data_IF_333556564518
#
_entry.id   IF_333556564518
#
_cell.length_a   1.000
_cell.length_b   1.000
_cell.length_c   1.000
_cell.angle_alpha   90.00
_cell.angle_beta   90.00
_cell.angle_gamma   90.00
#
_symmetry.space_group_name_H-M   'P 1'
#
loop_
_entity.id
_entity.type
_entity.pdbx_description
1 polymer ?
2 non-polymer ?
3 water ?
#
# COMPACT_ATOMS: atom_id res chain seq x y z
N UNK A 3 19.54 1.86 8.62
CA UNK A 3 18.07 1.50 8.70
C UNK A 3 17.54 1.68 10.12
N UNK A 4 16.66 2.67 10.34
CA UNK A 4 16.12 2.95 11.67
C UNK A 4 15.39 1.75 12.28
N UNK A 5 15.43 1.67 13.61
CA UNK A 5 14.82 0.59 14.36
C UNK A 5 13.36 0.29 13.97
N UNK A 6 12.53 1.33 13.72
CA UNK A 6 11.13 1.02 13.37
C UNK A 6 10.92 0.37 11.98
N UNK A 7 12.00 0.23 11.20
CA UNK A 7 11.94 -0.38 9.86
C UNK A 7 12.80 -1.63 9.75
N UNK A 8 13.26 -2.11 10.90
CA UNK A 8 14.05 -3.32 10.94
C UNK A 8 13.12 -4.48 11.14
N UNK A 9 13.43 -5.57 10.44
CA UNK A 9 12.68 -6.79 10.64
C UNK A 9 13.60 -7.99 10.74
N UNK A 10 13.07 -9.07 11.34
CA UNK A 10 13.60 -10.40 11.22
C UNK A 10 12.57 -11.10 10.37
N UNK A 11 12.91 -11.31 9.10
CA UNK A 11 11.96 -11.77 8.09
C UNK A 11 10.74 -10.86 8.14
N UNK A 12 9.58 -11.41 8.51
CA UNK A 12 8.33 -10.63 8.59
C UNK A 12 8.12 -9.90 9.92
N UNK A 13 8.99 -10.17 10.90
CA UNK A 13 8.75 -9.73 12.27
C UNK A 13 9.57 -8.54 12.72
N UNK A 14 8.98 -7.67 13.57
CA UNK A 14 9.76 -6.58 14.16
C UNK A 14 10.91 -7.21 14.96
N UNK A 15 12.02 -6.48 15.10
CA UNK A 15 13.20 -7.02 15.80
C UNK A 15 13.07 -6.88 17.34
N UNK A 16 13.67 -7.83 18.09
CA UNK A 16 13.53 -7.81 19.55
C UNK A 16 13.90 -6.49 20.22
N UNK A 17 14.95 -5.82 19.74
CA UNK A 17 15.35 -4.51 20.27
C UNK A 17 14.24 -3.43 20.12
N UNK A 18 13.48 -3.49 19.02
CA UNK A 18 12.33 -2.60 18.83
C UNK A 18 11.15 -2.94 19.74
N UNK A 19 10.87 -4.24 19.89
CA UNK A 19 9.87 -4.68 20.84
C UNK A 19 10.21 -4.23 22.27
N UNK A 20 11.50 -4.30 22.61
CA UNK A 20 11.98 -3.83 23.90
C UNK A 20 11.81 -2.33 24.10
N UNK A 21 12.09 -1.53 23.08
CA UNK A 21 11.88 -0.08 23.22
C UNK A 21 10.39 0.25 23.40
N UNK A 22 9.52 -0.51 22.72
CA UNK A 22 8.07 -0.33 22.85
C UNK A 22 7.59 -0.52 24.29
N UNK A 23 8.27 -1.39 25.03
CA UNK A 23 7.92 -1.71 26.42
C UNK A 23 8.07 -0.51 27.33
N UNK A 24 9.05 0.34 27.00
CA UNK A 24 9.40 1.50 27.81
C UNK A 24 8.33 2.60 27.83
N UNK A 25 7.44 2.57 26.85
CA UNK A 25 6.44 3.64 26.68
C UNK A 25 6.00 3.88 25.24
N UNK A 26 5.06 4.83 25.04
CA UNK A 26 4.42 5.09 23.75
C UNK A 26 5.09 6.16 22.86
N UNK A 27 6.08 6.86 23.41
CA UNK A 27 6.68 8.01 22.76
C UNK A 27 8.15 7.99 23.13
N UNK A 28 9.02 8.01 22.14
CA UNK A 28 10.46 7.92 22.38
C UNK A 28 11.23 8.99 21.66
N UNK A 29 12.30 9.44 22.31
CA UNK A 29 13.26 10.36 21.68
C UNK A 29 14.16 9.56 20.78
N UNK A 30 13.72 9.40 19.53
CA UNK A 30 14.42 8.57 18.56
C UNK A 30 14.35 9.22 17.19
N UNK A 31 15.49 9.25 16.49
CA UNK A 31 15.58 9.87 15.17
C UNK A 31 15.40 8.85 14.04
N UNK A 32 14.26 8.90 13.35
CA UNK A 32 14.03 8.04 12.19
C UNK A 32 14.50 8.72 10.89
N UNK A 33 14.28 10.03 10.81
CA UNK A 33 14.57 10.81 9.60
C UNK A 33 16.02 11.27 9.56
N UNK A 40 14.20 18.21 16.45
CA UNK A 40 13.82 17.23 17.52
C UNK A 40 12.76 16.25 17.05
N UNK A 41 13.09 14.95 17.10
CA UNK A 41 12.23 13.90 16.57
C UNK A 41 11.63 13.03 17.65
N UNK A 42 10.41 12.58 17.41
CA UNK A 42 9.78 11.60 18.28
C UNK A 42 9.41 10.38 17.46
N UNK A 43 9.53 9.21 18.08
CA UNK A 43 9.02 7.97 17.52
C UNK A 43 7.83 7.52 18.36
N UNK A 44 6.68 7.36 17.70
CA UNK A 44 5.42 7.11 18.37
C UNK A 44 5.09 5.63 18.18
N UNK A 45 4.94 4.91 19.30
CA UNK A 45 4.71 3.46 19.27
C UNK A 45 3.39 3.05 19.93
N UNK A 46 2.84 3.94 20.74
CA UNK A 46 1.57 3.68 21.45
C UNK A 46 0.38 3.73 20.51
N UNK A 47 -0.50 2.74 20.64
CA UNK A 47 -1.70 2.64 19.82
C UNK A 47 -2.57 3.88 19.89
N UNK A 48 -2.96 4.29 21.11
CA UNK A 48 -3.75 5.51 21.34
C UNK A 48 -3.00 6.77 20.91
N UNK A 49 -1.68 6.81 21.15
CA UNK A 49 -0.86 7.98 20.79
C UNK A 49 -0.77 8.14 19.27
N UNK A 50 -0.53 7.05 18.55
CA UNK A 50 -0.50 7.08 17.08
C UNK A 50 -1.85 7.54 16.50
N UNK A 51 -2.95 6.92 16.94
CA UNK A 51 -4.30 7.36 16.60
C UNK A 51 -4.47 8.86 16.80
N UNK A 52 -4.08 9.33 17.99
CA UNK A 52 -4.28 10.72 18.37
C UNK A 52 -3.54 11.69 17.46
N UNK A 53 -2.30 11.35 17.09
CA UNK A 53 -1.48 12.20 16.22
C UNK A 53 -2.09 12.28 14.83
N UNK A 54 -2.41 11.10 14.28
CA UNK A 54 -2.94 11.00 12.93
C UNK A 54 -4.31 11.66 12.78
N UNK A 55 -5.14 11.57 13.84
CA UNK A 55 -6.46 12.22 13.84
C UNK A 55 -6.40 13.73 14.05
N UNK A 56 -5.28 14.22 14.59
CA UNK A 56 -5.14 15.63 14.94
C UNK A 56 -4.39 16.41 13.86
N UNK A 57 -5.03 16.52 12.70
CA UNK A 57 -4.40 17.17 11.55
C UNK A 57 -4.17 18.65 11.82
N UNK A 58 -5.00 19.24 12.67
CA UNK A 58 -4.91 20.66 12.98
C UNK A 58 -3.66 21.05 13.77
N UNK A 59 -3.10 20.11 14.53
CA UNK A 59 -1.86 20.35 15.27
C UNK A 59 -0.66 19.59 14.72
N UNK A 60 -0.92 18.63 13.83
CA UNK A 60 0.14 17.79 13.25
C UNK A 60 0.07 17.66 11.72
N UNK A 61 0.91 18.45 11.04
CA UNK A 61 0.90 18.59 9.60
C UNK A 61 1.60 17.44 8.87
N UNK A 62 1.11 17.13 7.68
CA UNK A 62 1.74 16.13 6.80
C UNK A 62 2.77 16.73 5.82
N UNK A 63 2.96 18.04 5.87
CA UNK A 63 3.91 18.69 4.95
C UNK A 63 5.36 18.47 5.42
N UNK A 64 6.24 18.14 4.49
CA UNK A 64 7.68 17.94 4.81
C UNK A 64 8.19 19.13 5.63
N UNK A 65 8.97 18.86 6.71
CA UNK A 65 9.52 19.99 7.45
C UNK A 65 10.66 20.66 6.69
N UNK A 66 10.57 21.97 6.49
CA UNK A 66 11.63 22.74 5.83
C UNK A 66 12.03 23.97 6.66
N UNK A 67 13.27 24.42 6.50
CA UNK A 67 13.77 25.63 7.17
C UNK A 67 13.37 26.87 6.37
N UNK A 73 9.03 22.41 -2.01
CA UNK A 73 8.81 21.49 -3.17
C UNK A 73 7.33 21.14 -3.26
N UNK A 74 6.71 21.56 -4.35
CA UNK A 74 5.28 21.35 -4.54
C UNK A 74 5.03 19.98 -5.14
N UNK A 75 3.99 19.34 -4.65
CA UNK A 75 3.62 18.02 -5.12
C UNK A 75 2.15 18.02 -5.49
N UNK A 76 1.81 18.67 -6.63
CA UNK A 76 0.41 18.79 -7.03
C UNK A 76 -0.26 17.43 -7.18
N UNK A 77 -1.46 17.30 -6.59
CA UNK A 77 -2.24 16.07 -6.73
C UNK A 77 -1.84 14.95 -5.79
N UNK A 78 -0.79 15.15 -5.01
CA UNK A 78 -0.36 14.13 -4.03
C UNK A 78 -1.03 14.38 -2.68
N UNK A 79 -2.14 13.68 -2.44
CA UNK A 79 -2.98 13.96 -1.26
C UNK A 79 -2.22 13.92 0.08
N UNK A 80 -1.27 12.98 0.19
CA UNK A 80 -0.45 12.76 1.40
C UNK A 80 0.34 13.98 1.83
N UNK A 81 0.64 14.85 0.86
CA UNK A 81 1.49 16.01 1.07
C UNK A 81 0.65 17.28 1.30
N UNK A 82 -0.66 17.13 1.33
CA UNK A 82 -1.60 18.26 1.50
C UNK A 82 -2.09 18.34 2.94
N UNK A 83 -2.13 19.55 3.48
CA UNK A 83 -2.84 19.81 4.74
C UNK A 83 -4.25 20.34 4.47
N UNK A 84 -5.14 20.15 5.46
CA UNK A 84 -6.58 20.11 5.28
C UNK A 84 -7.32 21.42 5.33
N UNK A 85 -6.80 22.47 4.65
CA UNK A 85 -7.75 23.24 3.83
C UNK A 85 -7.78 22.69 2.39
N UNK A 86 -6.64 22.72 1.70
CA UNK A 86 -6.54 22.21 0.33
C UNK A 86 -6.73 20.69 0.21
N UNK A 87 -6.28 19.94 1.22
CA UNK A 87 -6.51 18.50 1.27
C UNK A 87 -7.99 18.15 1.20
N UNK A 88 -8.80 18.91 1.96
CA UNK A 88 -10.25 18.71 2.01
C UNK A 88 -10.94 18.88 0.65
N UNK A 89 -10.57 19.90 -0.11
CA UNK A 89 -11.14 20.10 -1.45
C UNK A 89 -10.66 19.06 -2.44
N UNK A 90 -9.35 18.78 -2.44
CA UNK A 90 -8.81 17.77 -3.36
C UNK A 90 -9.37 16.38 -3.09
N UNK A 91 -9.42 15.97 -1.82
CA UNK A 91 -9.92 14.64 -1.48
C UNK A 91 -11.38 14.43 -1.91
N UNK A 92 -12.25 15.41 -1.65
CA UNK A 92 -13.66 15.23 -2.00
C UNK A 92 -13.90 15.35 -3.50
N UNK A 93 -12.94 15.95 -4.22
CA UNK A 93 -12.98 16.01 -5.68
C UNK A 93 -12.66 14.63 -6.27
N UNK A 94 -11.93 13.83 -5.51
CA UNK A 94 -11.36 12.57 -6.00
C UNK A 94 -12.09 11.35 -5.44
N UNK A 95 -12.72 11.53 -4.28
CA UNK A 95 -13.42 10.45 -3.54
C UNK A 95 -14.41 9.59 -4.34
N UNK A 96 -15.22 10.21 -5.24
CA UNK A 96 -16.20 9.40 -6.00
C UNK A 96 -15.61 8.22 -6.79
N UNK A 97 -14.39 8.38 -7.32
CA UNK A 97 -13.72 7.31 -8.08
C UNK A 97 -13.50 6.03 -7.26
N UNK A 98 -13.53 6.16 -5.93
CA UNK A 98 -13.25 5.04 -5.02
C UNK A 98 -14.48 4.45 -4.33
N UNK A 99 -15.65 5.00 -4.62
CA UNK A 99 -16.90 4.59 -3.99
C UNK A 99 -17.13 3.09 -4.13
N UNK A 100 -17.88 2.52 -3.20
CA UNK A 100 -18.17 1.09 -3.16
C UNK A 100 -18.87 0.61 -4.43
N UNK A 101 -19.65 1.48 -5.05
CA UNK A 101 -20.37 1.14 -6.25
C UNK A 101 -19.45 1.07 -7.46
N UNK A 102 -18.54 2.04 -7.58
CA UNK A 102 -17.58 2.06 -8.68
C UNK A 102 -16.67 0.83 -8.60
N UNK A 103 -16.36 0.43 -7.37
CA UNK A 103 -15.48 -0.69 -7.08
C UNK A 103 -16.07 -2.01 -7.52
N UNK A 104 -17.34 -2.21 -7.18
CA UNK A 104 -18.08 -3.41 -7.56
C UNK A 104 -18.25 -3.56 -9.06
N UNK A 105 -18.34 -2.45 -9.77
CA UNK A 105 -18.38 -2.48 -11.23
C UNK A 105 -17.03 -2.91 -11.83
N UNK A 106 -15.93 -2.68 -11.11
CA UNK A 106 -14.61 -3.17 -11.53
C UNK A 106 -14.39 -4.68 -11.30
N UNK A 107 -15.11 -5.25 -10.33
CA UNK A 107 -14.96 -6.64 -9.91
C UNK A 107 -14.74 -7.62 -11.08
N UNK A 108 -15.64 -7.63 -12.09
CA UNK A 108 -15.45 -8.49 -13.26
C UNK A 108 -14.09 -8.37 -13.98
N UNK A 109 -13.58 -7.15 -14.18
CA UNK A 109 -12.26 -7.02 -14.81
C UNK A 109 -11.16 -7.52 -13.87
N UNK A 110 -11.33 -7.34 -12.57
CA UNK A 110 -10.35 -7.82 -11.58
C UNK A 110 -10.26 -9.35 -11.59
N UNK A 111 -11.41 -10.03 -11.58
CA UNK A 111 -11.47 -11.50 -11.69
C UNK A 111 -10.84 -11.99 -12.99
N UNK A 112 -11.15 -11.29 -14.08
CA UNK A 112 -10.59 -11.60 -15.40
C UNK A 112 -9.06 -11.48 -15.37
N UNK A 113 -8.55 -10.37 -14.83
CA UNK A 113 -7.11 -10.12 -14.69
C UNK A 113 -6.43 -11.16 -13.80
N UNK A 114 -7.02 -11.45 -12.65
CA UNK A 114 -6.53 -12.50 -11.76
C UNK A 114 -6.36 -13.85 -12.51
N UNK A 115 -7.41 -14.28 -13.19
CA UNK A 115 -7.39 -15.58 -13.87
C UNK A 115 -6.34 -15.62 -14.96
N UNK A 116 -6.31 -14.56 -15.77
CA UNK A 116 -5.32 -14.39 -16.83
C UNK A 116 -3.88 -14.53 -16.30
N UNK A 117 -3.59 -13.81 -15.23
CA UNK A 117 -2.23 -13.77 -14.69
C UNK A 117 -1.89 -15.07 -13.97
N UNK A 118 -2.86 -15.65 -13.27
CA UNK A 118 -2.62 -16.96 -12.69
C UNK A 118 -2.45 -18.03 -13.78
N UNK A 119 -3.20 -17.91 -14.89
CA UNK A 119 -3.01 -18.82 -16.03
C UNK A 119 -1.58 -18.75 -16.56
N UNK A 120 -1.06 -17.52 -16.67
CA UNK A 120 0.30 -17.24 -17.13
C UNK A 120 1.35 -17.75 -16.14
N UNK A 121 1.16 -17.43 -14.87
CA UNK A 121 1.99 -17.96 -13.79
C UNK A 121 2.08 -19.49 -13.88
N UNK A 122 0.93 -20.14 -13.98
CA UNK A 122 0.87 -21.59 -14.00
C UNK A 122 1.54 -22.16 -15.24
N UNK A 123 1.38 -21.47 -16.37
CA UNK A 123 1.92 -21.98 -17.64
C UNK A 123 3.43 -22.04 -17.67
N UNK A 124 4.10 -21.37 -16.73
CA UNK A 124 5.58 -21.40 -16.64
C UNK A 124 6.10 -22.74 -16.10
N UNK A 125 7.35 -23.06 -16.42
CA UNK A 125 8.04 -24.26 -15.90
C UNK A 125 7.92 -24.62 -14.41
N UNK A 126 8.59 -25.72 -14.01
CA UNK A 126 8.42 -26.37 -12.68
C UNK A 126 8.15 -25.41 -11.50
N UNK A 127 9.20 -24.82 -10.90
CA UNK A 127 8.95 -23.76 -9.92
C UNK A 127 8.85 -22.36 -10.59
N UNK A 128 7.96 -21.51 -10.08
CA UNK A 128 7.73 -20.16 -10.65
C UNK A 128 7.80 -19.04 -9.60
N UNK A 129 8.45 -17.93 -9.94
CA UNK A 129 8.46 -16.76 -9.04
C UNK A 129 7.09 -16.10 -9.06
N UNK A 130 6.44 -16.10 -7.89
CA UNK A 130 5.12 -15.51 -7.75
C UNK A 130 5.12 -13.97 -7.85
N UNK A 131 6.20 -13.33 -7.45
CA UNK A 131 6.31 -11.87 -7.55
C UNK A 131 6.33 -11.44 -9.02
N UNK A 132 7.26 -12.00 -9.80
CA UNK A 132 7.40 -11.64 -11.21
C UNK A 132 6.13 -11.91 -12.01
N UNK A 133 5.51 -13.07 -11.76
CA UNK A 133 4.42 -13.55 -12.63
C UNK A 133 2.97 -13.32 -12.18
N UNK A 134 2.79 -12.88 -10.93
CA UNK A 134 1.46 -12.66 -10.41
C UNK A 134 1.36 -11.44 -9.50
N UNK A 135 2.23 -11.37 -8.48
CA UNK A 135 2.10 -10.31 -7.47
C UNK A 135 2.29 -8.92 -8.05
N UNK A 136 3.24 -8.74 -8.97
CA UNK A 136 3.36 -7.46 -9.69
C UNK A 136 2.32 -7.26 -10.80
N UNK A 137 2.17 -8.25 -11.72
CA UNK A 137 1.22 -8.13 -12.84
C UNK A 137 -0.25 -7.88 -12.46
N UNK A 138 -0.76 -8.60 -11.45
CA UNK A 138 -2.17 -8.46 -11.05
C UNK A 138 -2.52 -7.00 -10.72
N UNK A 139 -1.93 -6.43 -9.65
CA UNK A 139 -2.24 -5.04 -9.30
C UNK A 139 -1.79 -4.01 -10.34
N UNK A 140 -0.71 -4.30 -11.06
CA UNK A 140 -0.26 -3.36 -12.10
C UNK A 140 -1.32 -3.24 -13.19
N UNK A 141 -1.82 -4.37 -13.67
CA UNK A 141 -2.91 -4.36 -14.65
C UNK A 141 -4.18 -3.74 -14.09
N UNK A 142 -4.50 -4.04 -12.83
CA UNK A 142 -5.69 -3.46 -12.21
C UNK A 142 -5.56 -1.93 -12.07
N UNK A 143 -4.38 -1.46 -11.70
CA UNK A 143 -4.13 -0.01 -11.59
C UNK A 143 -4.34 0.72 -12.95
N UNK A 144 -3.79 0.14 -14.02
CA UNK A 144 -4.07 0.60 -15.40
C UNK A 144 -5.55 0.69 -15.76
N UNK A 145 -6.32 -0.37 -15.47
CA UNK A 145 -7.77 -0.36 -15.69
C UNK A 145 -8.44 0.72 -14.85
N UNK A 146 -8.07 0.78 -13.57
CA UNK A 146 -8.61 1.79 -12.67
C UNK A 146 -8.39 3.21 -13.21
N UNK A 147 -7.23 3.44 -13.80
CA UNK A 147 -6.93 4.73 -14.41
C UNK A 147 -7.48 4.92 -15.81
N UNK A 148 -7.93 3.84 -16.44
CA UNK A 148 -8.46 3.93 -17.80
C UNK A 148 -7.37 3.90 -18.86
N UNK A 149 -6.34 3.09 -18.61
CA UNK A 149 -5.23 2.94 -19.55
C UNK A 149 -5.62 1.96 -20.63
N UNK A 150 -5.48 2.35 -21.91
CA UNK A 150 -5.77 1.45 -23.04
C UNK A 150 -5.09 0.09 -22.85
N UNK A 151 -5.82 -0.98 -23.11
CA UNK A 151 -5.29 -2.35 -22.92
C UNK A 151 -3.92 -2.56 -23.54
N UNK A 152 -3.73 -1.99 -24.74
CA UNK A 152 -2.53 -2.18 -25.53
C UNK A 152 -1.27 -1.52 -24.92
N UNK A 153 -1.46 -0.58 -23.99
CA UNK A 153 -0.33 0.14 -23.35
C UNK A 153 0.07 -0.47 -22.00
N UNK A 154 -0.74 -1.40 -21.51
CA UNK A 154 -0.67 -1.83 -20.12
C UNK A 154 0.59 -2.59 -19.73
N UNK A 155 1.00 -3.55 -20.55
CA UNK A 155 2.25 -4.29 -20.33
C UNK A 155 3.45 -3.36 -20.23
N UNK A 156 3.59 -2.49 -21.25
CA UNK A 156 4.63 -1.42 -21.31
C UNK A 156 4.65 -0.60 -20.01
N UNK A 157 3.49 -0.08 -19.64
CA UNK A 157 3.39 0.87 -18.52
C UNK A 157 3.67 0.19 -17.17
N UNK A 158 3.21 -1.05 -17.01
CA UNK A 158 3.42 -1.82 -15.78
C UNK A 158 4.91 -2.08 -15.55
N UNK A 159 5.62 -2.46 -16.61
CA UNK A 159 7.08 -2.64 -16.55
C UNK A 159 7.75 -1.35 -16.10
N UNK A 160 7.41 -0.26 -16.77
CA UNK A 160 7.90 1.05 -16.40
C UNK A 160 7.65 1.38 -14.92
N UNK A 161 6.48 1.00 -14.40
CA UNK A 161 6.12 1.31 -13.00
C UNK A 161 7.08 0.60 -12.04
N UNK A 162 7.22 -0.71 -12.23
CA UNK A 162 8.08 -1.55 -11.40
C UNK A 162 9.51 -1.05 -11.45
N UNK A 163 10.03 -0.92 -12.67
CA UNK A 163 11.38 -0.48 -12.93
C UNK A 163 11.67 0.88 -12.33
N UNK A 164 10.69 1.79 -12.39
CA UNK A 164 10.80 3.11 -11.76
C UNK A 164 10.94 3.07 -10.23
N UNK A 165 10.47 1.98 -9.61
CA UNK A 165 10.47 1.87 -8.17
C UNK A 165 11.54 0.91 -7.64
N UNK A 166 12.01 0.02 -8.50
CA UNK A 166 12.78 -1.15 -8.07
C UNK A 166 14.14 -1.37 -8.73
N UNK A 167 14.39 -0.71 -9.86
CA UNK A 167 15.63 -0.94 -10.59
C UNK A 167 16.86 -0.68 -9.72
N UNK A 168 17.83 -1.60 -9.82
CA UNK A 168 19.20 -1.46 -9.31
C UNK A 168 19.89 -0.22 -9.87
N UNK A 169 19.47 0.17 -11.07
CA UNK A 169 20.11 1.27 -11.80
C UNK A 169 19.33 2.58 -11.62
N UNK A 170 19.91 3.55 -10.90
CA UNK A 170 19.24 4.84 -10.68
C UNK A 170 18.85 5.56 -11.98
N UNK A 171 19.75 5.58 -12.96
CA UNK A 171 19.44 6.07 -14.31
C UNK A 171 18.11 5.49 -14.83
N UNK A 172 17.94 4.19 -14.64
CA UNK A 172 16.76 3.48 -15.15
C UNK A 172 15.49 3.87 -14.40
N UNK A 173 15.59 4.08 -13.09
CA UNK A 173 14.46 4.55 -12.28
C UNK A 173 14.01 5.92 -12.75
N UNK A 174 14.99 6.79 -13.02
CA UNK A 174 14.74 8.15 -13.47
C UNK A 174 14.08 8.10 -14.85
N UNK A 175 14.63 7.31 -15.76
CA UNK A 175 14.07 7.18 -17.11
C UNK A 175 12.63 6.65 -17.10
N UNK A 176 12.41 5.50 -16.44
CA UNK A 176 11.08 4.92 -16.30
C UNK A 176 10.09 5.88 -15.62
N UNK A 177 10.56 6.58 -14.59
CA UNK A 177 9.78 7.63 -13.93
C UNK A 177 9.36 8.79 -14.82
N UNK A 178 10.25 9.24 -15.72
CA UNK A 178 9.89 10.33 -16.65
C UNK A 178 8.88 9.82 -17.64
N UNK A 179 9.09 8.58 -18.10
CA UNK A 179 8.14 7.88 -18.95
C UNK A 179 6.74 7.83 -18.36
N UNK A 180 6.62 7.46 -17.07
CA UNK A 180 5.32 7.44 -16.38
C UNK A 180 4.71 8.85 -16.35
N UNK A 181 5.50 9.85 -15.94
CA UNK A 181 5.01 11.24 -15.85
C UNK A 181 4.48 11.73 -17.20
N UNK A 182 5.24 11.49 -18.26
CA UNK A 182 4.82 11.86 -19.62
C UNK A 182 3.57 11.13 -20.10
N UNK A 183 3.49 9.84 -19.79
CA UNK A 183 2.31 9.05 -20.15
C UNK A 183 1.04 9.56 -19.45
N UNK A 184 1.13 9.83 -18.16
CA UNK A 184 -0.05 10.25 -17.41
C UNK A 184 -0.50 11.67 -17.75
N UNK A 185 0.44 12.55 -18.10
CA UNK A 185 0.08 13.87 -18.62
C UNK A 185 -0.80 13.73 -19.88
N UNK A 186 -0.36 12.89 -20.81
CA UNK A 186 -1.10 12.59 -22.04
C UNK A 186 -2.47 11.95 -21.78
N UNK A 187 -2.49 10.97 -20.89
CA UNK A 187 -3.72 10.33 -20.47
C UNK A 187 -4.70 11.35 -19.85
N UNK A 188 -4.17 12.20 -18.97
CA UNK A 188 -4.95 13.28 -18.38
C UNK A 188 -5.61 14.23 -19.40
N UNK A 189 -4.83 14.73 -20.38
CA UNK A 189 -5.38 15.62 -21.41
C UNK A 189 -6.36 14.87 -22.30
N UNK A 190 -6.05 13.61 -22.60
CA UNK A 190 -6.94 12.73 -23.36
C UNK A 190 -8.27 12.57 -22.68
N UNK A 191 -8.23 12.30 -21.38
CA UNK A 191 -9.45 12.09 -20.59
C UNK A 191 -10.15 13.40 -20.25
N UNK A 192 -9.41 14.50 -20.30
CA UNK A 192 -10.01 15.83 -20.10
C UNK A 192 -10.93 16.15 -21.30
N UNK A 193 -10.45 15.83 -22.50
CA UNK A 193 -11.20 16.03 -23.75
C UNK A 193 -12.34 15.00 -23.88
N UNK A 194 -12.04 13.73 -23.62
CA UNK A 194 -13.00 12.64 -23.73
C UNK A 194 -13.12 11.91 -22.37
N UNK A 195 -13.92 12.48 -21.42
CA UNK A 195 -14.04 11.89 -20.07
C UNK A 195 -14.74 10.53 -20.02
N UNK A 196 -14.00 9.48 -20.38
CA UNK A 196 -14.55 8.14 -20.46
C UNK A 196 -14.31 7.33 -19.20
N UNK A 197 -13.93 6.06 -19.39
CA UNK A 197 -13.76 5.10 -18.29
C UNK A 197 -12.57 5.48 -17.41
N UNK A 198 -12.64 5.13 -16.13
CA UNK A 198 -11.48 5.21 -15.24
C UNK A 198 -11.51 6.46 -14.36
N UNK A 199 -10.61 6.49 -13.37
CA UNK A 199 -10.58 7.52 -12.31
C UNK A 199 -10.54 8.93 -12.85
N UNK A 200 -9.69 9.19 -13.83
CA UNK A 200 -9.58 10.53 -14.43
C UNK A 200 -10.90 10.95 -15.09
N UNK A 201 -11.56 10.05 -15.81
CA UNK A 201 -12.84 10.36 -16.46
C UNK A 201 -13.91 10.72 -15.43
N UNK A 202 -14.03 9.91 -14.40
CA UNK A 202 -15.01 10.13 -13.33
C UNK A 202 -14.81 11.52 -12.68
N UNK A 203 -13.57 11.84 -12.36
CA UNK A 203 -13.24 13.09 -11.69
C UNK A 203 -13.51 14.31 -12.59
N UNK A 204 -13.24 14.16 -13.89
CA UNK A 204 -13.48 15.24 -14.85
C UNK A 204 -14.97 15.49 -15.04
N UNK A 205 -15.75 14.42 -15.25
CA UNK A 205 -17.19 14.53 -15.44
C UNK A 205 -17.82 15.22 -14.24
N UNK A 206 -17.42 14.81 -13.03
CA UNK A 206 -18.12 15.23 -11.82
C UNK A 206 -17.56 16.49 -11.13
N UNK A 207 -16.23 16.70 -11.16
CA UNK A 207 -15.60 17.85 -10.53
C UNK A 207 -14.58 18.54 -11.44
N UNK A 208 -14.76 18.41 -12.74
CA UNK A 208 -13.81 18.93 -13.73
C UNK A 208 -13.42 20.38 -13.53
N UNK A 209 -14.40 21.20 -13.16
CA UNK A 209 -14.17 22.62 -12.90
C UNK A 209 -13.31 22.88 -11.65
N UNK A 210 -13.41 22.01 -10.64
CA UNK A 210 -12.72 22.21 -9.37
C UNK A 210 -11.27 21.71 -9.30
N UNK A 211 -10.69 21.34 -10.44
CA UNK A 211 -9.33 20.75 -10.43
C UNK A 211 -8.50 21.10 -11.68
N UNK A 212 -7.26 21.54 -11.46
CA UNK A 212 -6.35 21.91 -12.55
C UNK A 212 -5.78 20.67 -13.26
N UNK A 213 -5.29 20.87 -14.48
CA UNK A 213 -4.65 19.77 -15.20
C UNK A 213 -3.39 19.25 -14.50
N UNK A 214 -2.68 20.12 -13.78
CA UNK A 214 -1.47 19.68 -13.08
C UNK A 214 -1.82 18.87 -11.84
N UNK A 215 -2.86 19.27 -11.11
CA UNK A 215 -3.30 18.45 -9.96
C UNK A 215 -3.80 17.10 -10.42
N UNK A 216 -4.60 17.09 -11.48
CA UNK A 216 -5.20 15.87 -12.01
C UNK A 216 -4.12 14.89 -12.50
N UNK A 217 -3.12 15.42 -13.19
CA UNK A 217 -2.00 14.63 -13.68
C UNK A 217 -1.14 14.07 -12.54
N UNK A 218 -0.79 14.93 -11.57
CA UNK A 218 -0.01 14.47 -10.38
C UNK A 218 -0.76 13.40 -9.60
N UNK A 219 -2.05 13.62 -9.43
CA UNK A 219 -2.92 12.65 -8.77
C UNK A 219 -2.99 11.31 -9.55
N UNK A 220 -3.02 11.38 -10.87
CA UNK A 220 -3.04 10.19 -11.72
C UNK A 220 -1.78 9.35 -11.56
N UNK A 221 -0.63 10.02 -11.63
CA UNK A 221 0.67 9.38 -11.44
C UNK A 221 0.79 8.73 -10.07
N UNK A 222 0.50 9.53 -9.03
CA UNK A 222 0.59 9.07 -7.64
C UNK A 222 -0.26 7.82 -7.42
N UNK A 223 -1.50 7.87 -7.90
CA UNK A 223 -2.41 6.77 -7.70
C UNK A 223 -2.06 5.54 -8.52
N UNK A 224 -1.56 5.76 -9.73
CA UNK A 224 -1.13 4.66 -10.55
C UNK A 224 0.02 3.90 -9.86
N UNK A 225 1.02 4.65 -9.40
CA UNK A 225 2.22 4.06 -8.79
C UNK A 225 1.90 3.37 -7.45
N UNK A 226 1.15 4.06 -6.59
CA UNK A 226 0.72 3.48 -5.32
C UNK A 226 -0.17 2.24 -5.43
N UNK A 227 -1.19 2.29 -6.29
CA UNK A 227 -2.07 1.14 -6.50
C UNK A 227 -1.32 -0.10 -6.95
N UNK A 228 -0.36 0.08 -7.87
CA UNK A 228 0.44 -1.03 -8.38
C UNK A 228 1.41 -1.52 -7.33
N UNK A 229 2.18 -0.58 -6.77
CA UNK A 229 3.29 -0.96 -5.89
C UNK A 229 2.86 -1.49 -4.53
N UNK A 230 1.90 -0.82 -3.91
CA UNK A 230 1.41 -1.18 -2.59
C UNK A 230 0.78 -2.55 -2.64
N UNK A 231 -0.04 -2.77 -3.67
CA UNK A 231 -0.76 -4.04 -3.74
C UNK A 231 0.13 -5.21 -4.16
N UNK A 232 1.11 -4.95 -5.03
CA UNK A 232 2.13 -5.96 -5.37
C UNK A 232 2.78 -6.51 -4.11
N UNK A 233 3.24 -5.60 -3.25
CA UNK A 233 3.85 -5.97 -1.97
C UNK A 233 2.84 -6.70 -1.10
N UNK A 234 1.64 -6.13 -0.97
CA UNK A 234 0.61 -6.71 -0.12
C UNK A 234 0.24 -8.12 -0.59
N UNK A 235 0.14 -8.32 -1.90
CA UNK A 235 -0.30 -9.59 -2.45
C UNK A 235 0.75 -10.70 -2.25
N UNK A 236 2.02 -10.36 -2.50
CA UNK A 236 3.09 -11.34 -2.36
C UNK A 236 3.32 -11.76 -0.90
N UNK A 237 3.18 -10.82 0.02
CA UNK A 237 3.33 -11.12 1.45
C UNK A 237 2.13 -11.91 2.00
N UNK A 238 0.93 -11.58 1.55
CA UNK A 238 -0.28 -12.34 1.86
C UNK A 238 -0.09 -13.79 1.46
N UNK A 239 0.39 -14.02 0.24
CA UNK A 239 0.57 -15.38 -0.28
C UNK A 239 1.70 -16.12 0.45
N UNK A 240 2.82 -15.45 0.66
CA UNK A 240 3.91 -15.96 1.50
C UNK A 240 3.38 -16.44 2.86
N UNK A 241 2.55 -15.63 3.49
CA UNK A 241 1.94 -15.97 4.76
C UNK A 241 1.06 -17.22 4.62
N UNK A 242 0.23 -17.27 3.59
CA UNK A 242 -0.66 -18.41 3.37
C UNK A 242 0.08 -19.74 3.07
N UNK A 243 1.13 -19.67 2.24
CA UNK A 243 1.91 -20.88 1.93
C UNK A 243 2.75 -21.38 3.11
N UNK A 244 3.16 -20.47 4.00
CA UNK A 244 3.89 -20.87 5.21
C UNK A 244 2.96 -21.20 6.38
N UNK A 245 1.64 -21.23 6.12
CA UNK A 245 0.64 -21.63 7.11
C UNK A 245 -0.42 -22.45 6.40
N UNK A 246 -0.05 -23.68 5.96
CA UNK A 246 -0.86 -24.47 5.01
C UNK A 246 -2.25 -24.86 5.53
N UNK A 247 -2.39 -24.94 6.85
CA UNK A 247 -3.67 -25.26 7.50
C UNK A 247 -4.66 -24.16 7.20
N UNK A 248 -4.26 -22.92 7.46
CA UNK A 248 -5.05 -21.72 7.20
C UNK A 248 -5.44 -21.58 5.74
N UNK A 249 -4.50 -21.88 4.85
CA UNK A 249 -4.76 -21.99 3.41
C UNK A 249 -5.93 -22.96 3.16
N UNK A 250 -5.88 -24.13 3.79
CA UNK A 250 -6.95 -25.12 3.68
C UNK A 250 -8.25 -24.67 4.37
N UNK A 251 -8.15 -23.92 5.47
CA UNK A 251 -9.32 -23.32 6.09
C UNK A 251 -10.08 -22.37 5.14
N UNK A 252 -9.34 -21.47 4.49
CA UNK A 252 -9.91 -20.46 3.60
C UNK A 252 -10.51 -21.12 2.36
N UNK A 253 -9.85 -22.17 1.89
CA UNK A 253 -10.36 -22.95 0.77
C UNK A 253 -11.70 -23.60 1.12
N UNK A 254 -11.85 -24.08 2.36
CA UNK A 254 -13.02 -24.87 2.75
C UNK A 254 -14.12 -24.01 3.35
N UNK A 255 -13.73 -22.92 3.99
CA UNK A 255 -14.66 -21.93 4.51
C UNK A 255 -14.43 -20.59 3.78
N UNK A 256 -14.95 -20.47 2.53
CA UNK A 256 -14.67 -19.25 1.74
C UNK A 256 -15.17 -17.95 2.40
N UNK A 257 -16.08 -18.08 3.36
CA UNK A 257 -16.61 -16.94 4.11
C UNK A 257 -15.57 -16.33 5.08
N UNK A 258 -14.41 -16.97 5.16
CA UNK A 258 -13.29 -16.44 5.94
C UNK A 258 -12.48 -15.36 5.20
N UNK A 259 -12.80 -15.09 3.93
CA UNK A 259 -12.06 -14.10 3.14
C UNK A 259 -11.94 -12.70 3.79
N UNK A 260 -13.00 -12.19 4.37
CA UNK A 260 -12.95 -10.86 4.99
C UNK A 260 -11.99 -10.73 6.18
N UNK A 261 -12.06 -11.66 7.14
CA UNK A 261 -11.15 -11.58 8.29
C UNK A 261 -9.73 -11.95 7.86
N UNK A 262 -9.62 -12.80 6.84
CA UNK A 262 -8.33 -13.13 6.24
C UNK A 262 -7.66 -11.92 5.57
N UNK A 263 -8.42 -11.09 4.86
CA UNK A 263 -7.82 -9.92 4.24
C UNK A 263 -7.37 -8.92 5.31
N UNK A 264 -8.15 -8.75 6.38
CA UNK A 264 -7.71 -7.93 7.53
C UNK A 264 -6.44 -8.44 8.19
N UNK A 265 -6.33 -9.77 8.33
CA UNK A 265 -5.18 -10.38 9.00
C UNK A 265 -3.88 -10.22 8.18
N UNK A 266 -3.95 -10.39 6.86
CA UNK A 266 -2.75 -10.20 6.03
C UNK A 266 -2.28 -8.74 5.99
N UNK A 267 -3.23 -7.79 5.99
CA UNK A 267 -2.91 -6.35 6.13
C UNK A 267 -2.27 -6.01 7.47
N UNK A 268 -2.88 -6.50 8.57
CA UNK A 268 -2.35 -6.35 9.94
C UNK A 268 -0.95 -6.93 10.06
N UNK A 269 -0.82 -8.21 9.72
CA UNK A 269 0.44 -8.93 9.91
C UNK A 269 1.55 -8.42 8.97
N UNK A 270 1.24 -8.21 7.70
CA UNK A 270 2.21 -7.69 6.73
C UNK A 270 2.73 -6.30 7.09
N UNK A 271 1.85 -5.42 7.54
CA UNK A 271 2.20 -4.03 7.87
C UNK A 271 3.15 -3.43 6.82
N UNK A 272 2.68 -3.48 5.57
CA UNK A 272 3.36 -3.03 4.37
C UNK A 272 3.88 -1.58 4.44
N UNK A 273 3.09 -0.72 5.07
CA UNK A 273 3.51 0.63 5.39
C UNK A 273 3.89 0.66 6.86
N UNK A 274 5.18 0.75 7.11
CA UNK A 274 5.75 0.71 8.44
C UNK A 274 5.60 2.06 9.18
N UNK A 275 5.56 3.14 8.40
CA UNK A 275 5.33 4.48 8.91
C UNK A 275 4.76 5.34 7.80
N UNK A 276 3.67 6.08 8.07
CA UNK A 276 3.16 7.05 7.09
C UNK A 276 4.09 8.27 7.06
N UNK A 277 3.72 9.34 6.37
CA UNK A 277 4.54 10.57 6.35
C UNK A 277 4.83 11.10 7.78
N UNK A 278 6.05 11.61 8.01
CA UNK A 278 6.40 12.25 9.27
C UNK A 278 5.44 13.39 9.58
N UNK A 279 5.01 13.50 10.83
CA UNK A 279 4.10 14.57 11.20
C UNK A 279 4.86 15.71 11.88
N UNK A 280 4.50 16.93 11.50
CA UNK A 280 5.18 18.09 12.04
C UNK A 280 4.22 18.81 12.97
N UNK A 281 4.63 18.99 14.23
CA UNK A 281 3.84 19.70 15.21
C UNK A 281 3.73 21.15 14.79
N UNK A 282 2.50 21.67 14.80
CA UNK A 282 2.25 23.06 14.47
C UNK A 282 2.05 23.88 15.73
N UNK A 283 1.99 23.21 16.87
CA UNK A 283 1.84 23.87 18.15
C UNK A 283 2.47 23.00 19.25
N UNK A 284 2.69 23.59 20.41
CA UNK A 284 3.10 22.86 21.60
C UNK A 284 1.96 21.94 22.03
N UNK A 285 2.30 20.68 22.30
CA UNK A 285 1.29 19.71 22.68
C UNK A 285 1.83 18.85 23.82
N UNK A 286 0.99 18.60 24.81
CA UNK A 286 1.33 17.66 25.88
C UNK A 286 0.70 16.30 25.55
N UNK A 287 1.51 15.26 25.52
CA UNK A 287 1.01 13.91 25.20
C UNK A 287 1.79 12.86 25.93
N UNK A 288 1.05 11.98 26.61
CA UNK A 288 1.59 10.87 27.36
C UNK A 288 2.80 11.29 28.19
N UNK A 289 2.66 12.40 28.90
CA UNK A 289 3.67 12.87 29.85
C UNK A 289 4.87 13.52 29.19
N UNK A 290 4.69 13.94 27.93
CA UNK A 290 5.78 14.55 27.17
C UNK A 290 5.40 15.90 26.61
N UNK A 291 6.39 16.79 26.54
CA UNK A 291 6.18 18.11 25.96
C UNK A 291 6.67 18.14 24.52
N UNK A 292 5.70 18.07 23.60
CA UNK A 292 5.97 18.17 22.18
C UNK A 292 5.96 19.66 21.84
N UNK A 293 7.02 20.11 21.18
CA UNK A 293 7.12 21.52 20.79
C UNK A 293 6.77 21.72 19.33
N UNK A 294 6.18 22.87 19.02
CA UNK A 294 5.97 23.29 17.64
C UNK A 294 7.24 23.04 16.84
N UNK A 295 7.11 22.34 15.72
CA UNK A 295 8.26 22.12 14.85
C UNK A 295 8.95 20.79 15.06
N UNK A 296 8.62 20.09 16.14
CA UNK A 296 9.08 18.70 16.31
C UNK A 296 8.53 17.80 15.17
N UNK A 297 9.26 16.74 14.84
CA UNK A 297 8.88 15.83 13.75
C UNK A 297 8.61 14.41 14.26
N UNK A 298 7.39 13.93 14.07
CA UNK A 298 6.95 12.66 14.69
C UNK A 298 6.75 11.53 13.68
N UNK A 299 7.42 10.41 13.95
CA UNK A 299 7.24 9.21 13.15
C UNK A 299 6.33 8.22 13.88
N UNK A 300 5.20 7.91 13.26
CA UNK A 300 4.25 6.92 13.80
C UNK A 300 4.63 5.54 13.29
N UNK A 301 4.91 4.62 14.21
CA UNK A 301 5.30 3.27 13.86
C UNK A 301 4.08 2.37 13.78
N UNK A 302 3.76 1.96 12.56
CA UNK A 302 2.65 1.04 12.28
C UNK A 302 2.99 -0.38 12.65
N UNK A 303 4.27 -0.74 12.55
CA UNK A 303 4.75 -2.03 13.05
C UNK A 303 4.53 -2.17 14.56
N UNK A 304 4.76 -1.08 15.29
CA UNK A 304 4.47 -1.02 16.72
C UNK A 304 2.99 -1.25 17.00
N UNK A 305 2.13 -0.56 16.26
CA UNK A 305 0.69 -0.61 16.53
C UNK A 305 0.04 -1.91 16.05
N UNK A 306 0.45 -2.41 14.89
CA UNK A 306 -0.16 -3.62 14.29
C UNK A 306 0.33 -4.96 14.80
N UNK A 307 1.53 -4.99 15.38
CA UNK A 307 2.17 -6.25 15.73
C UNK A 307 2.49 -6.32 17.22
N UNK A 308 2.36 -7.52 17.79
CA UNK A 308 2.74 -7.76 19.20
C UNK A 308 3.68 -8.96 19.31
N UNK A 309 4.54 -8.97 20.35
CA UNK A 309 5.39 -10.15 20.53
C UNK A 309 4.53 -11.39 20.73
N UNK A 310 4.88 -12.49 20.08
CA UNK A 310 4.10 -13.70 20.20
C UNK A 310 2.90 -13.78 19.27
N UNK A 311 2.62 -12.72 18.51
CA UNK A 311 1.52 -12.82 17.56
C UNK A 311 1.80 -13.90 16.49
N UNK A 312 0.75 -14.61 16.11
CA UNK A 312 0.84 -15.59 15.03
C UNK A 312 -0.19 -15.23 13.99
N UNK A 313 0.12 -15.52 12.74
CA UNK A 313 -0.80 -15.30 11.63
C UNK A 313 -2.04 -16.19 11.76
N UNK A 314 -3.19 -15.56 11.91
CA UNK A 314 -4.43 -16.28 12.23
C UNK A 314 -5.61 -15.63 11.49
N UNK A 315 -6.05 -16.28 10.41
CA UNK A 315 -7.08 -15.70 9.53
C UNK A 315 -8.48 -15.68 10.15
N UNK A 316 -8.67 -16.44 11.22
CA UNK A 316 -9.92 -16.47 11.98
C UNK A 316 -10.01 -15.35 13.02
N UNK A 317 -8.97 -14.50 13.10
CA UNK A 317 -8.91 -13.46 14.11
C UNK A 317 -10.19 -12.62 14.15
N UNK A 318 -10.69 -12.40 15.37
CA UNK A 318 -12.00 -11.79 15.61
C UNK A 318 -12.06 -10.31 15.23
N UNK A 319 -11.59 -9.44 16.12
CA UNK A 319 -11.65 -8.01 15.89
C UNK A 319 -10.34 -7.53 15.27
N UNK A 320 -10.46 -6.62 14.30
CA UNK A 320 -9.30 -6.05 13.65
C UNK A 320 -9.21 -4.59 14.08
N UNK A 321 -8.13 -4.25 14.76
CA UNK A 321 -7.94 -2.90 15.26
C UNK A 321 -6.71 -2.29 14.60
N UNK A 322 -6.22 -2.94 13.54
CA UNK A 322 -4.98 -2.53 12.87
C UNK A 322 -5.09 -1.17 12.18
N UNK A 323 -3.92 -0.56 11.92
CA UNK A 323 -3.87 0.70 11.20
C UNK A 323 -3.06 0.62 9.89
N UNK A 324 -3.17 -0.52 9.19
CA UNK A 324 -2.43 -0.74 7.94
C UNK A 324 -2.72 0.33 6.88
N UNK A 325 -3.91 0.93 6.93
CA UNK A 325 -4.31 1.96 5.97
C UNK A 325 -4.24 3.34 6.59
N UNK A 326 -3.68 3.43 7.80
CA UNK A 326 -3.63 4.71 8.52
C UNK A 326 -4.94 5.06 9.19
N UNK A 327 -5.15 6.35 9.42
CA UNK A 327 -6.17 6.84 10.34
C UNK A 327 -6.32 8.35 10.17
N UNK A 328 -7.54 8.84 10.35
CA UNK A 328 -7.83 10.26 10.21
C UNK A 328 -8.09 10.63 8.76
N UNK A 329 -7.95 11.91 8.44
CA UNK A 329 -8.35 12.45 7.13
C UNK A 329 -7.56 11.87 5.93
N UNK A 330 -6.35 11.37 6.19
CA UNK A 330 -5.47 10.84 5.16
C UNK A 330 -5.62 9.33 5.00
N UNK A 331 -6.55 8.74 5.75
CA UNK A 331 -6.80 7.31 5.72
C UNK A 331 -6.86 6.84 4.26
N UNK A 332 -6.10 5.79 3.95
CA UNK A 332 -5.94 5.31 2.57
C UNK A 332 -7.25 5.35 1.77
N UNK A 333 -7.27 6.20 0.74
CA UNK A 333 -8.45 6.40 -0.11
C UNK A 333 -8.62 5.23 -1.11
N UNK A 334 -7.55 4.47 -1.36
CA UNK A 334 -7.62 3.29 -2.20
C UNK A 334 -7.98 1.99 -1.48
N UNK A 335 -8.22 2.08 -0.16
CA UNK A 335 -8.58 0.93 0.67
C UNK A 335 -9.66 0.05 0.07
N UNK A 336 -10.79 0.65 -0.38
CA UNK A 336 -11.80 -0.19 -1.02
C UNK A 336 -11.28 -1.01 -2.18
N UNK A 337 -10.38 -0.44 -2.99
CA UNK A 337 -9.78 -1.17 -4.12
C UNK A 337 -8.82 -2.26 -3.67
N UNK A 338 -7.99 -1.94 -2.69
CA UNK A 338 -7.04 -2.89 -2.11
C UNK A 338 -7.77 -4.11 -1.51
N UNK A 339 -8.79 -3.85 -0.69
CA UNK A 339 -9.56 -4.94 -0.08
C UNK A 339 -10.26 -5.78 -1.15
N UNK A 340 -10.82 -5.12 -2.16
CA UNK A 340 -11.43 -5.83 -3.27
C UNK A 340 -10.46 -6.77 -3.98
N UNK A 341 -9.26 -6.29 -4.29
CA UNK A 341 -8.25 -7.14 -4.95
C UNK A 341 -7.93 -8.39 -4.13
N UNK A 342 -7.74 -8.21 -2.83
CA UNK A 342 -7.40 -9.30 -1.93
C UNK A 342 -8.55 -10.31 -1.83
N UNK A 343 -9.77 -9.78 -1.82
CA UNK A 343 -10.99 -10.59 -1.74
C UNK A 343 -11.19 -11.46 -2.96
N UNK A 344 -10.71 -11.00 -4.12
CA UNK A 344 -10.76 -11.79 -5.34
C UNK A 344 -9.53 -12.67 -5.48
N UNK A 345 -8.35 -12.08 -5.31
CA UNK A 345 -7.11 -12.79 -5.60
C UNK A 345 -6.83 -13.95 -4.63
N UNK A 346 -6.98 -13.73 -3.33
CA UNK A 346 -6.63 -14.79 -2.36
C UNK A 346 -7.43 -16.10 -2.49
N UNK A 347 -8.78 -16.03 -2.64
CA UNK A 347 -9.58 -17.26 -2.86
C UNK A 347 -9.25 -17.92 -4.20
N UNK A 348 -8.95 -17.13 -5.22
CA UNK A 348 -8.53 -17.66 -6.51
C UNK A 348 -7.19 -18.43 -6.40
N UNK A 349 -6.26 -17.89 -5.63
CA UNK A 349 -4.93 -18.51 -5.47
C UNK A 349 -5.04 -19.90 -4.75
N UNK A 350 -5.67 -19.91 -3.59
CA UNK A 350 -5.78 -21.12 -2.77
C UNK A 350 -6.75 -22.14 -3.36
N UNK A 351 -7.65 -21.66 -4.23
CA UNK A 351 -8.61 -22.50 -4.92
C UNK A 351 -7.96 -23.23 -6.09
N UNK A 352 -7.16 -22.50 -6.88
CA UNK A 352 -6.47 -23.10 -8.01
C UNK A 352 -5.27 -23.96 -7.62
N UNK A 353 -4.61 -23.63 -6.52
CA UNK A 353 -3.36 -24.32 -6.14
C UNK A 353 -3.41 -24.84 -4.69
N UNK A 354 -4.11 -25.98 -4.47
CA UNK A 354 -4.28 -26.49 -3.09
C UNK A 354 -2.95 -26.84 -2.41
N UNK A 355 -1.97 -27.30 -3.19
CA UNK A 355 -0.64 -27.63 -2.68
C UNK A 355 0.41 -26.53 -2.87
N UNK A 356 -0.03 -25.27 -2.94
CA UNK A 356 0.92 -24.18 -3.14
C UNK A 356 1.88 -24.13 -1.95
N UNK A 357 3.18 -24.10 -2.26
CA UNK A 357 4.21 -24.02 -1.24
C UNK A 357 5.52 -23.44 -1.75
N UNK A 358 6.41 -23.07 -0.82
CA UNK A 358 7.74 -22.61 -1.20
C UNK A 358 8.52 -23.72 -1.90
N UNK A 359 9.22 -23.32 -2.96
CA UNK A 359 10.09 -24.19 -3.73
C UNK A 359 11.55 -24.09 -3.25
N UNK A 360 11.81 -23.10 -2.41
CA UNK A 360 13.13 -22.90 -1.82
C UNK A 360 13.03 -22.81 -0.29
N UNK A 361 14.15 -23.03 0.43
CA UNK A 361 14.17 -22.77 1.89
C UNK A 361 13.74 -21.35 2.22
N UNK A 362 12.99 -21.20 3.30
CA UNK A 362 12.53 -19.91 3.78
C UNK A 362 13.65 -18.91 4.00
N UNK A 363 14.84 -19.42 4.35
CA UNK A 363 15.98 -18.58 4.67
C UNK A 363 16.65 -17.97 3.42
N UNK A 364 16.27 -18.51 2.25
CA UNK A 364 16.76 -18.01 0.96
C UNK A 364 16.01 -16.75 0.53
N UNK A 365 14.87 -16.48 1.15
CA UNK A 365 13.99 -15.37 0.72
C UNK A 365 14.54 -14.00 1.05
N UNK A 366 14.41 -13.09 0.09
CA UNK A 366 14.94 -11.74 0.21
C UNK A 366 13.81 -10.72 0.40
N UNK A 367 13.99 -9.81 1.35
CA UNK A 367 12.98 -8.81 1.65
C UNK A 367 13.49 -7.39 1.38
N UNK A 368 12.69 -6.60 0.65
CA UNK A 368 12.94 -5.17 0.51
C UNK A 368 12.46 -4.48 1.80
N UNK A 369 13.37 -3.73 2.46
CA UNK A 369 12.98 -3.06 3.70
C UNK A 369 11.91 -1.99 3.46
N UNK A 370 11.09 -1.76 4.48
CA UNK A 370 9.92 -0.90 4.40
C UNK A 370 10.25 0.58 4.43
N UNK A 371 11.50 0.91 4.15
CA UNK A 371 11.91 2.30 3.99
C UNK A 371 12.75 2.47 2.74
N UNK A 372 12.19 3.15 1.71
CA UNK A 372 10.85 3.72 1.71
C UNK A 372 9.77 2.63 1.59
N UNK A 373 8.51 2.99 1.81
CA UNK A 373 7.40 2.05 1.68
C UNK A 373 7.28 1.53 0.25
N UNK A 374 6.77 0.30 0.07
CA UNK A 374 6.33 -0.64 1.10
C UNK A 374 7.42 -1.64 1.47
N UNK A 375 7.23 -2.35 2.58
CA UNK A 375 7.97 -3.59 2.83
C UNK A 375 7.47 -4.61 1.80
N UNK A 376 8.39 -5.39 1.22
CA UNK A 376 8.04 -6.39 0.22
C UNK A 376 8.96 -7.62 0.30
N UNK A 377 8.51 -8.71 -0.31
CA UNK A 377 9.37 -9.85 -0.64
C UNK A 377 9.81 -9.70 -2.09
N UNK A 378 11.13 -9.77 -2.31
CA UNK A 378 11.72 -9.52 -3.63
C UNK A 378 11.33 -10.58 -4.64
N UNK A 379 11.36 -11.84 -4.19
CA UNK A 379 11.16 -13.00 -5.02
C UNK A 379 10.47 -14.11 -4.19
N UNK A 380 9.52 -14.80 -4.81
CA UNK A 380 8.77 -15.84 -4.13
C UNK A 380 8.65 -17.10 -5.00
N UNK A 381 9.71 -17.94 -5.02
CA UNK A 381 9.69 -19.16 -5.84
C UNK A 381 8.67 -20.11 -5.26
N UNK A 382 7.66 -20.47 -6.05
CA UNK A 382 6.58 -21.31 -5.55
C UNK A 382 6.47 -22.58 -6.35
N UNK A 383 5.85 -23.58 -5.73
CA UNK A 383 5.62 -24.90 -6.31
C UNK A 383 4.17 -25.29 -6.14
N UNK A 384 3.77 -26.27 -6.97
CA UNK A 384 2.41 -26.78 -7.16
C UNK A 384 1.30 -25.74 -7.12
X LIG B 1 -2.85 6.85 1.78
X LIG B 1 -1.56 2.31 2.93
X LIG B 1 -3.07 0.83 -1.42
X LIG B 1 -3.73 5.42 -2.80
X LIG B 1 -2.41 5.76 2.50
X LIG B 1 -1.97 5.76 3.88
X LIG B 1 -1.60 4.50 4.19
X LIG B 1 -1.81 3.67 3.02
X LIG B 1 -1.06 3.97 5.53
X LIG B 1 -1.94 7.03 4.78
X LIG B 1 -0.67 7.83 4.50
X LIG B 1 -0.51 9.00 5.46
X LIG B 1 0.54 9.70 5.39
X LIG B 1 -1.44 9.25 6.29
X LIG B 1 -1.88 1.51 1.87
X LIG B 1 -1.78 0.06 1.83
X LIG B 1 -2.20 -0.34 0.62
X LIG B 1 -2.57 0.83 -0.13
X LIG B 1 -1.26 -0.82 3.01
X LIG B 1 -2.27 -1.77 0.04
X LIG B 1 -2.82 -2.77 0.74
X LIG B 1 -3.46 1.92 -2.17
X LIG B 1 -4.13 1.89 -3.45
X LIG B 1 -4.30 3.18 -3.81
X LIG B 1 -3.76 4.04 -2.78
X LIG B 1 -4.56 0.61 -4.21
X LIG B 1 -4.93 3.77 -5.08
X LIG B 1 -6.22 3.56 -5.36
X LIG B 1 -3.59 6.25 -1.71
X LIG B 1 -3.81 7.69 -1.72
X LIG B 1 -3.53 8.12 -0.28
X LIG B 1 -3.18 6.91 0.45
X LIG B 1 -4.20 8.61 -2.91
X LIG B 1 -3.59 9.54 0.27
X LIG B 1 -5.01 9.83 0.74
X LIG B 1 -4.90 11.11 1.53
X LIG B 1 -3.76 11.54 1.84
X LIG B 1 -5.96 11.72 1.84
X LIG B 1 -2.29 4.48 2.00
X LIG B 1 -2.36 1.94 0.66
X LIG B 1 -3.25 3.23 -1.79
X LIG B 1 -3.24 5.83 -0.42
X LIG B 1 -3.01 3.82 0.19
#
# INVERSE_FOLDING_TARGET
MALPLPHQRLRLDPVPEFEELQKAGPLHEYDTEPGMDGRKQWLVTGHDEVRAILADHERFSSMRPVDDEADRALLPGILQAYDPPDHTRLRRTVAPAYSARRMERLRPRIEEIVEECLDDFESVGAPVDFVRHAAWPIPAYIACEFLGVPRDDQAELSRMIRESRESRLPRQRTLSGLGIVNYTKRLTSGKRRDPGDGMIGVIVREHGAEISDEELAGLAEGNLIMAAEQMAAQLAVAVLLLVTHPDQMALLREKPELIDSATEEVLRHASIVEAPAPRVALADVRMAGRDIHAGDVLTCSMLATNRAPGDRFDITREKATHMAFGHGIHHCIGAPLARLQLRVALPAVVGRFPSLRLAVPEEDLRFKPGRPAPFAVEELPLEW
HEM CHA CHB CHC CHD C1A C2A C3A C4A CMA CAA CBA CGA O1A O2A C1B C2B C3B C4B CMB CAB CBB C1C C2C C3C C4C CMC CAC CBC C1D C2D C3D C4D CMD CAD CBD CGD O1D O2D NA NB NC ND FE
#
